data_IF_827520126435
#
_entry.id   IF_827520126435
#
_cell.length_a   1.000
_cell.length_b   1.000
_cell.length_c   1.000
_cell.angle_alpha   90.00
_cell.angle_beta   90.00
_cell.angle_gamma   90.00
#
_symmetry.space_group_name_H-M   'P 1'
#
loop_
_entity.id
_entity.type
_entity.pdbx_description
1 polymer ?
#
# COMPACT_ATOMS: atom_id res chain seq x y z
N UNK A 1 -2.99 9.57 19.92
CA UNK A 1 -3.92 8.75 19.81
C UNK A 1 -4.44 7.84 21.02
N UNK A 2 -3.75 7.41 22.11
CA UNK A 2 -4.45 6.65 23.06
C UNK A 2 -5.89 6.90 24.23
N UNK A 3 -5.85 8.80 24.14
CA UNK A 3 -7.34 9.70 24.41
C UNK A 3 -8.12 9.10 23.36
N UNK A 4 -8.26 9.38 22.27
CA UNK A 4 -9.18 9.20 21.10
C UNK A 4 -9.33 7.95 21.00
N UNK A 5 -8.75 7.04 21.01
CA UNK A 5 -9.00 5.32 21.46
C UNK A 5 -10.14 5.09 22.75
N UNK A 6 -9.36 6.03 23.76
CA UNK A 6 -10.09 5.45 25.32
C UNK A 6 -11.57 6.76 24.87
N UNK A 7 -11.49 7.26 24.48
CA UNK A 7 -13.14 7.84 24.45
C UNK A 7 -13.94 7.84 23.33
N UNK A 8 -13.58 6.42 22.34
CA UNK A 8 -14.20 6.21 21.35
C UNK A 8 -14.67 7.05 20.65
N UNK A 9 -13.78 7.90 20.40
CA UNK A 9 -13.43 9.22 19.05
C UNK A 9 -12.38 8.59 18.23
N UNK A 10 -12.13 7.40 17.69
CA UNK A 10 -11.70 7.57 16.83
C UNK A 10 -11.06 5.72 16.60
N UNK A 11 -11.33 4.79 15.99
CA UNK A 11 -11.19 3.49 15.63
C UNK A 11 -9.41 3.35 14.55
N UNK A 12 -9.25 2.39 15.94
CA UNK A 12 -7.24 1.94 15.35
C UNK A 12 -7.35 0.98 14.72
N UNK A 13 -6.56 0.39 13.19
CA UNK A 13 -6.99 -0.71 12.39
C UNK A 13 -5.67 -1.66 12.42
N UNK A 14 -4.98 -2.53 12.70
CA UNK A 14 -3.71 -2.16 11.89
C UNK A 14 -3.89 -3.16 10.28
N UNK A 15 -2.38 -2.95 9.93
CA UNK A 15 -2.92 -3.35 7.90
C UNK A 15 -1.49 -3.92 8.34
N UNK A 16 -1.14 -5.09 7.18
CA UNK A 16 0.71 -5.61 7.41
C UNK A 16 0.95 -4.85 6.36
N UNK A 17 2.33 -5.71 5.69
CA UNK A 17 2.89 -5.10 5.14
C UNK A 17 2.46 -5.35 3.55
N UNK A 18 2.07 -7.18 3.36
CA UNK A 18 1.05 -7.00 2.30
C UNK A 18 0.33 -6.57 1.74
N UNK A 19 -0.96 -6.12 2.98
CA UNK A 19 -2.06 -5.15 2.62
C UNK A 19 -1.76 -3.85 2.61
N UNK A 20 -0.47 -3.28 3.00
CA UNK A 20 -0.08 -1.53 2.40
C UNK A 20 0.45 -2.04 1.02
N UNK A 21 1.09 -2.84 0.44
CA UNK A 21 1.68 -2.90 -0.70
C UNK A 21 -0.17 -3.38 -1.84
N UNK A 22 -0.80 -3.69 -1.50
CA UNK A 22 -2.16 -3.45 -2.10
C UNK A 22 -2.72 -2.42 -2.03
N UNK A 23 -2.68 -1.36 -0.68
CA UNK A 23 -2.63 -0.25 -1.09
C UNK A 23 -2.31 0.80 -1.79
N UNK A 24 -0.98 0.59 -2.31
CA UNK A 24 0.25 0.93 -2.72
C UNK A 24 -0.25 0.85 -4.28
N UNK A 25 -0.78 -0.77 -4.60
CA UNK A 25 -1.10 -0.98 -6.01
C UNK A 25 -1.91 -0.29 -6.65
N UNK A 26 -3.30 -0.35 -5.71
CA UNK A 26 -4.09 0.46 -6.28
C UNK A 26 -4.67 1.63 -6.15
N UNK A 27 -3.63 2.48 -5.57
CA UNK A 27 -4.03 4.12 -5.92
C UNK A 27 -2.75 4.36 -7.12
N UNK A 28 -1.23 3.50 -7.46
CA UNK A 28 -0.46 3.52 -8.22
C UNK A 28 -1.19 3.42 -9.56
N UNK A 29 -2.03 1.99 -9.62
CA UNK A 29 -2.35 1.52 -10.58
C UNK A 29 -3.61 2.63 -11.15
N UNK A 30 -4.33 3.03 -10.52
CA UNK A 30 -6.26 3.23 -10.77
C UNK A 30 -6.01 4.78 -10.94
N UNK A 31 -5.06 5.51 -10.07
CA UNK A 31 -5.04 7.35 -9.98
C UNK A 31 -3.65 7.60 -10.80
N UNK A 32 -2.71 6.69 -10.98
CA UNK A 32 -1.23 7.23 -11.30
C UNK A 32 -0.45 8.21 -10.21
N UNK A 33 -1.09 7.73 -8.46
CA UNK A 33 -0.36 8.40 -7.75
C UNK A 33 0.66 7.33 -7.00
N UNK A 34 1.94 7.62 -6.85
CA UNK A 34 2.80 6.71 -6.18
C UNK A 34 2.94 7.59 -4.86
N UNK A 35 2.23 6.45 -3.71
CA UNK A 35 2.29 6.94 -2.17
C UNK A 35 3.26 6.74 -1.57
N UNK A 36 3.37 7.22 -0.72
CA UNK A 36 4.42 6.67 0.53
C UNK A 36 3.89 5.04 0.44
N UNK A 37 4.85 4.50 1.26
CA UNK A 37 4.39 3.15 1.93
C UNK A 37 3.01 3.36 3.15
N UNK A 38 3.62 4.11 4.54
CA UNK A 38 2.69 4.51 5.29
C UNK A 38 1.67 5.31 4.48
N UNK A 39 1.08 6.11 4.07
CA UNK A 39 0.01 6.66 3.28
C UNK A 39 -0.41 5.15 2.79
N UNK A 40 -0.08 4.21 2.23
CA UNK A 40 -0.45 2.86 1.19
C UNK A 40 -1.39 2.08 2.37
N UNK A 41 -1.14 2.15 3.59
CA UNK A 41 -1.81 1.70 4.71
C UNK A 41 -2.90 2.32 4.98
N UNK A 42 -3.36 3.64 4.67
CA UNK A 42 -4.24 4.46 5.05
C UNK A 42 -5.05 4.14 3.79
N UNK A 43 -4.86 3.85 2.54
CA UNK A 43 -5.58 3.47 1.29
C UNK A 43 -6.63 1.85 1.05
N UNK A 44 -5.60 0.71 1.59
CA UNK A 44 -5.89 -0.59 2.04
C UNK A 44 -7.41 -0.53 2.64
N UNK A 45 -7.02 0.49 4.63
CA UNK A 45 -8.01 0.27 5.30
C UNK A 45 -9.19 1.27 4.37
N UNK A 46 -9.14 2.48 3.88
CA UNK A 46 -10.24 3.23 3.30
C UNK A 46 -11.07 2.11 2.32
N UNK A 47 -10.70 1.37 1.58
CA UNK A 47 -11.50 0.45 0.95
C UNK A 47 -12.58 -0.14 1.44
N UNK A 48 -12.01 -0.77 2.97
CA UNK A 48 -12.66 -1.31 3.64
C UNK A 48 -13.85 -0.85 4.38
N UNK A 49 -13.45 0.48 4.54
CA UNK A 49 -14.57 1.19 5.12
C UNK A 49 -15.63 2.07 4.20
N UNK A 50 -14.93 2.51 3.02
CA UNK A 50 -15.62 2.59 2.16
C UNK A 50 -16.86 1.94 1.32
N UNK A 51 -16.42 0.12 1.73
CA UNK A 51 -17.23 -0.29 1.56
C UNK A 51 -18.45 -0.88 2.44
N UNK A 52 -18.02 -0.56 3.59
CA UNK A 52 -19.31 -1.07 4.83
C UNK A 52 -19.72 0.47 4.58
N UNK A 53 -19.69 1.58 4.24
CA UNK A 53 -20.62 2.90 4.58
C UNK A 53 -21.47 3.22 3.60
N UNK A 54 -20.95 2.13 2.65
CA UNK A 54 -21.94 2.15 0.96
C UNK A 54 -21.66 3.57 0.24
N UNK A 55 -21.88 3.25 -1.02
CA UNK A 55 -21.51 4.43 -2.42
C UNK A 55 -22.11 5.48 -2.13
N UNK A 56 -22.94 5.87 -1.75
CA UNK A 56 -23.46 6.95 -1.44
C UNK A 56 -22.50 8.01 -0.29
N UNK A 57 -21.32 7.74 0.12
CA UNK A 57 -20.54 7.89 1.46
C UNK A 57 -19.45 8.59 0.74
N UNK A 58 -18.75 9.37 1.39
CA UNK A 58 -17.30 10.13 0.75
C UNK A 58 -16.86 9.94 2.16
N UNK A 59 -15.46 9.30 1.67
CA UNK A 59 -14.18 9.15 2.14
C UNK A 59 -13.03 10.18 2.23
N UNK A 60 -12.23 10.59 3.22
CA UNK A 60 -11.09 11.74 2.74
C UNK A 60 -9.93 10.40 3.79
N UNK A 61 -9.06 10.35 2.88
CA UNK A 61 -7.44 9.85 2.89
C UNK A 61 -7.04 10.57 3.46
N UNK A 62 -6.05 10.82 4.19
CA UNK A 62 -4.70 11.82 4.43
C UNK A 62 -3.54 10.95 3.42
N UNK A 63 -3.21 11.21 2.32
CA UNK A 63 -1.65 11.23 1.87
C UNK A 63 -0.92 11.87 1.71
N UNK A 64 -0.28 11.31 3.43
CA UNK A 64 0.78 11.96 4.17
C UNK A 64 2.24 11.94 3.50
N UNK A 65 2.60 11.61 1.88
CA UNK A 65 3.62 11.77 1.80
C UNK A 65 3.77 11.12 0.12
N UNK A 66 4.71 11.05 -0.59
CA UNK A 66 5.08 10.47 -1.50
C UNK A 66 6.09 9.85 -1.66
N UNK A 67 6.05 8.42 -2.77
CA UNK A 67 6.60 7.16 -3.26
C UNK A 67 8.17 7.34 -3.60
N UNK A 68 8.47 8.20 -3.92
CA UNK A 68 9.91 8.19 -4.65
C UNK A 68 10.78 7.80 -3.84
N UNK A 69 11.02 7.70 -2.17
CA UNK A 69 11.78 7.37 -1.47
C UNK A 69 11.76 5.53 -1.82
N UNK A 70 10.11 5.06 -1.55
CA UNK A 70 9.89 3.98 -1.61
C UNK A 70 9.93 2.79 -2.72
N UNK A 71 10.27 3.39 -4.21
CA UNK A 71 9.91 2.71 -5.14
C UNK A 71 11.05 1.63 -4.45
N UNK A 72 12.22 1.65 -4.78
CA UNK A 72 13.45 0.32 -4.17
C UNK A 72 12.98 -0.17 -3.61
N UNK A 73 12.44 -0.21 -2.33
CA UNK A 73 11.89 -0.46 -0.84
C UNK A 73 10.65 -2.02 -1.33
N UNK A 74 9.95 -0.80 -2.58
CA UNK A 74 8.90 -1.79 -3.26
C UNK A 74 9.36 -3.01 -3.98
N UNK A 75 10.30 -2.63 -4.75
CA UNK A 75 10.74 -3.61 -5.69
C UNK A 75 11.50 -4.69 -5.08
N UNK A 76 12.29 -4.80 -3.78
CA UNK A 76 12.96 -5.33 -2.97
C UNK A 76 11.79 -6.26 -2.71
N UNK A 77 10.97 -6.03 -1.88
CA UNK A 77 10.24 -6.32 -0.77
C UNK A 77 8.74 -7.54 -1.79
N UNK A 78 9.05 -6.92 -3.25
CA UNK A 78 7.75 -7.60 -3.97
C UNK A 78 7.73 -9.06 -4.43
N UNK A 79 8.96 -9.27 -4.50
CA UNK A 79 9.06 -10.93 -4.71
C UNK A 79 8.91 -11.78 -3.53
N UNK A 80 8.96 -11.05 -2.16
CA UNK A 80 8.50 -12.03 -1.15
C UNK A 80 6.87 -11.88 -0.86
N UNK A 81 6.63 -10.85 -0.88
CA UNK A 81 5.22 -10.48 -0.25
C UNK A 81 3.78 -10.31 -1.16
N UNK A 82 4.84 -10.43 -2.67
CA UNK A 82 3.72 -10.23 -4.13
C UNK A 82 3.01 -11.58 -4.20
N UNK A 83 3.53 -12.81 -4.20
CA UNK A 83 2.74 -13.53 -4.26
C UNK A 83 1.49 -13.64 -3.42
N UNK A 84 1.67 -13.07 -2.02
CA UNK A 84 0.52 -13.23 -1.05
C UNK A 84 -0.80 -12.52 -1.54
N UNK A 85 -0.63 -11.79 -2.47
CA UNK A 85 -1.61 -10.46 -2.53
C UNK A 85 -2.04 -10.46 -4.10
N UNK A 86 -1.31 -11.52 -5.31
CA UNK A 86 -1.17 -11.74 -6.77
C UNK A 86 -0.86 -10.49 -7.16
N UNK A 87 0.16 -10.25 -6.69
CA UNK A 87 1.16 -8.75 -7.51
C UNK A 87 2.72 -9.11 -7.39
N UNK A 88 2.68 -9.85 -8.68
CA UNK A 88 4.38 -10.36 -8.91
C UNK A 88 5.31 -8.92 -10.17
N UNK A 89 6.33 -9.02 -9.63
CA UNK A 89 6.83 -8.22 -10.78
C UNK A 89 7.44 -8.97 -12.00
N UNK A 90 7.06 -8.58 -12.98
CA UNK A 90 6.92 -9.06 -14.47
C UNK A 90 8.44 -9.56 -14.86
N UNK A 91 9.08 -9.62 -13.56
CA UNK A 91 10.85 -9.38 -14.73
C UNK A 91 11.32 -11.06 -14.02
N UNK A 92 11.06 -12.15 -15.16
CA UNK A 92 11.57 -13.65 -15.32
C UNK A 92 12.82 -13.48 -14.84
N UNK A 93 13.74 -12.21 -15.07
CA UNK A 93 15.16 -12.40 -14.88
C UNK A 93 15.37 -11.43 -13.93
N UNK A 94 16.20 -11.00 -13.07
CA UNK A 94 17.02 -9.92 -12.62
C UNK A 94 17.73 -9.08 -13.65
N UNK A 95 17.96 -7.98 -14.22
CA UNK A 95 18.56 -7.35 -14.89
C UNK A 95 20.04 -7.13 -14.39
N UNK A 96 20.24 -7.29 -12.82
CA UNK A 96 21.98 -6.80 -12.30
C UNK A 96 22.41 -8.58 -12.45
N UNK A 97 21.72 -9.33 -12.12
CA UNK A 97 22.14 -10.73 -12.63
C UNK A 97 22.73 -11.07 -13.99
N UNK A 98 22.22 -9.99 -14.98
CA UNK A 98 22.67 -10.53 -16.53
C UNK A 98 23.83 -10.14 -16.74
N UNK A 99 24.08 -8.82 -16.09
CA UNK A 99 25.89 -8.39 -16.19
C UNK A 99 26.77 -9.26 -15.71
N UNK A 100 26.29 -9.86 -14.59
CA UNK A 100 27.84 -10.86 -13.72
C UNK A 100 28.17 -12.29 -15.01
N UNK A 101 27.42 -12.10 -16.01
CA UNK A 101 27.16 -13.44 -16.80
C UNK A 101 27.95 -13.30 -18.42
N UNK A 102 28.28 -12.05 -18.35
CA UNK A 102 29.11 -11.62 -19.74
C UNK A 102 30.90 -12.15 -19.57
#
# INVERSE_FOLDING_TARGET
HAWLRATGRADYHAVTDAQALEGFRMLAQLEGIIPALESSHAVFQARSVAQALGADKQVVICVSGRGDKDVNTVAEVLPALGPQIGWDLRFEVDPTQQAKRA
#
